data_IF_928741887928
#
_entry.id   IF_928741887928
#
_cell.length_a   1.000
_cell.length_b   1.000
_cell.length_c   1.000
_cell.angle_alpha   90.00
_cell.angle_beta   90.00
_cell.angle_gamma   90.00
#
_symmetry.space_group_name_H-M   'P 1'
#
loop_
_entity.id
_entity.type
_entity.pdbx_description
1 polymer ?
#
# COMPACT_ATOMS: atom_id res chain seq x y z
N UNK A 1 13.80 13.85 37.38
CA UNK A 1 13.03 14.58 36.08
C UNK A 1 13.58 15.15 35.04
N UNK A 2 14.51 15.53 34.99
CA UNK A 2 15.18 15.57 33.30
C UNK A 2 15.66 14.76 32.10
N UNK A 3 15.93 13.18 32.86
CA UNK A 3 16.05 11.76 32.22
C UNK A 3 14.32 11.61 32.07
N UNK A 4 13.66 11.94 32.52
CA UNK A 4 11.93 11.72 32.19
C UNK A 4 11.80 12.54 30.81
N UNK A 5 11.89 13.81 31.17
CA UNK A 5 11.89 14.91 30.10
C UNK A 5 12.48 14.43 28.69
N UNK A 6 13.87 14.02 28.96
CA UNK A 6 14.27 13.95 27.37
C UNK A 6 13.61 12.56 26.68
N UNK A 7 13.37 11.59 27.44
CA UNK A 7 12.52 9.95 27.35
C UNK A 7 11.57 10.79 26.47
N UNK A 8 10.44 11.35 27.60
CA UNK A 8 8.94 11.79 26.33
C UNK A 8 9.71 12.02 25.11
N UNK A 9 10.70 13.34 25.43
CA UNK A 9 10.66 13.96 24.08
C UNK A 9 11.28 12.93 22.76
N UNK A 10 12.24 11.92 23.10
CA UNK A 10 12.53 11.17 22.12
C UNK A 10 11.22 10.07 21.80
N UNK A 11 10.73 10.07 23.12
CA UNK A 11 9.61 9.02 22.30
C UNK A 11 8.34 9.38 21.51
N UNK A 12 7.94 11.18 21.61
CA UNK A 12 7.34 11.85 20.38
C UNK A 12 7.68 12.27 19.09
N UNK A 13 9.20 12.48 19.46
CA UNK A 13 9.97 12.46 17.64
C UNK A 13 10.00 11.01 17.59
N UNK A 14 10.41 9.76 18.07
CA UNK A 14 9.91 8.39 17.29
C UNK A 14 8.77 8.05 16.66
N UNK A 15 7.78 8.51 17.65
CA UNK A 15 6.16 8.69 17.47
C UNK A 15 5.43 9.40 16.00
N UNK A 16 6.47 10.44 15.71
CA UNK A 16 6.04 11.14 14.65
C UNK A 16 6.72 10.90 13.63
N UNK A 17 8.52 10.16 14.05
CA UNK A 17 8.49 9.44 12.66
C UNK A 17 8.36 8.45 11.94
N UNK A 18 7.79 7.81 12.55
CA UNK A 18 7.06 6.05 12.53
C UNK A 18 5.43 6.94 11.74
N UNK A 19 4.87 7.40 12.48
CA UNK A 19 3.70 8.21 11.76
C UNK A 19 4.02 8.69 10.29
N UNK A 20 5.09 9.63 9.82
CA UNK A 20 5.10 9.94 8.65
C UNK A 20 5.63 9.08 7.90
N UNK A 21 6.33 8.62 8.39
CA UNK A 21 7.01 7.10 7.24
C UNK A 21 6.37 6.04 6.96
N UNK A 22 5.15 5.92 7.96
CA UNK A 22 3.98 4.74 7.73
C UNK A 22 3.27 5.97 6.49
N UNK A 23 2.66 7.37 6.67
CA UNK A 23 1.86 7.60 6.25
C UNK A 23 2.49 8.03 4.48
N UNK A 24 4.18 8.20 4.22
CA UNK A 24 4.20 8.41 2.99
C UNK A 24 4.64 7.00 2.41
N UNK A 25 5.16 6.11 3.18
CA UNK A 25 4.67 4.56 2.79
C UNK A 25 3.55 4.08 2.00
N UNK A 26 2.28 4.36 2.83
CA UNK A 26 0.74 4.14 1.91
C UNK A 26 0.41 4.53 1.21
N UNK A 27 0.78 6.06 0.96
CA UNK A 27 0.78 6.83 -0.23
C UNK A 27 1.47 6.57 -1.33
N UNK A 28 2.06 5.89 -1.43
CA UNK A 28 3.28 4.84 -1.91
C UNK A 28 2.90 3.85 -2.97
N UNK A 29 2.60 2.67 -1.57
CA UNK A 29 1.60 1.84 -2.10
C UNK A 29 0.13 2.16 -2.66
N UNK A 30 -0.51 3.20 -1.75
CA UNK A 30 -1.64 3.38 -2.86
C UNK A 30 -1.49 3.68 -4.36
N UNK A 31 -0.57 4.31 -4.56
CA UNK A 31 -0.18 4.63 -6.38
C UNK A 31 0.07 3.62 -7.08
N UNK A 32 0.74 2.42 -6.28
CA UNK A 32 0.71 0.77 -6.48
C UNK A 32 0.05 0.63 -7.00
N UNK A 33 -0.67 0.28 -6.22
CA UNK A 33 -2.45 0.01 -5.98
C UNK A 33 -3.04 0.33 -7.24
N UNK A 34 -3.28 2.00 -7.65
CA UNK A 34 -4.05 2.32 -8.85
C UNK A 34 -3.41 2.05 -9.95
N UNK A 35 -2.34 2.11 -10.20
CA UNK A 35 -1.61 1.97 -11.03
C UNK A 35 -1.97 0.09 -11.99
N UNK A 36 -1.83 -1.00 -10.51
CA UNK A 36 -2.05 -2.45 -10.45
C UNK A 36 -3.96 -2.42 -11.22
N UNK A 37 -4.69 -1.23 -10.45
CA UNK A 37 -6.15 -1.29 -11.01
C UNK A 37 -6.15 -0.46 -12.86
N UNK A 38 -5.51 -0.15 -13.09
CA UNK A 38 -5.04 0.24 -14.50
C UNK A 38 -4.34 -0.49 -15.40
N UNK A 39 -4.07 -1.24 -15.13
CA UNK A 39 -3.16 -2.42 -15.54
C UNK A 39 -4.16 -3.89 -15.86
N UNK A 40 -5.17 -4.37 -14.67
CA UNK A 40 -6.19 -5.25 -14.79
C UNK A 40 -7.18 -4.40 -15.61
N UNK A 41 -7.71 -3.34 -15.83
CA UNK A 41 -8.54 -3.10 -16.47
C UNK A 41 -8.61 -2.87 -18.06
N UNK A 42 -6.72 -2.99 -18.54
CA UNK A 42 -6.38 -2.84 -19.59
C UNK A 42 -6.24 -4.25 -19.97
N UNK A 43 -5.91 -5.32 -19.13
CA UNK A 43 -5.76 -6.91 -19.33
C UNK A 43 -7.38 -7.47 -19.74
N UNK A 44 -8.11 -6.99 -19.22
CA UNK A 44 -9.16 -7.01 -19.00
C UNK A 44 -10.45 -7.17 -20.79
N UNK A 45 -9.75 -5.60 -20.88
CA UNK A 45 -9.86 -5.22 -22.38
C UNK A 45 -9.46 -5.83 -23.71
N UNK A 46 -8.32 -6.38 -23.41
CA UNK A 46 -7.21 -7.48 -23.93
C UNK A 46 -8.11 -8.34 -24.06
N UNK A 47 -8.28 -8.51 -23.60
CA UNK A 47 -8.65 -10.56 -22.68
C UNK A 47 -9.80 -11.16 -23.84
N UNK A 48 -10.19 -10.35 -24.66
CA UNK A 48 -10.88 -11.30 -25.99
C UNK A 48 -10.39 -11.61 -26.88
N UNK A 49 -9.07 -10.71 -27.01
CA UNK A 49 -8.44 -10.88 -28.30
C UNK A 49 -6.85 -11.33 -28.03
N UNK A 50 -6.05 -11.65 -26.80
CA UNK A 50 -5.42 -12.17 -26.36
C UNK A 50 -5.79 -13.26 -25.06
N UNK A 51 -5.25 -14.77 -24.68
CA UNK A 51 -4.77 -15.47 -23.85
C UNK A 51 -4.61 -15.21 -22.80
N UNK A 52 -3.04 -15.04 -23.55
CA UNK A 52 -2.20 -14.37 -22.18
C UNK A 52 -2.66 -13.35 -21.26
N UNK A 53 -3.63 -12.45 -21.94
CA UNK A 53 -4.10 -11.05 -21.14
C UNK A 53 -4.95 -11.46 -20.37
N UNK A 54 -5.90 -12.98 -20.24
CA UNK A 54 -6.74 -13.24 -19.39
C UNK A 54 -5.88 -13.84 -18.13
N UNK A 55 -4.97 -14.93 -18.71
CA UNK A 55 -3.69 -15.78 -18.12
C UNK A 55 -3.14 -14.43 -16.94
N UNK A 56 -2.58 -13.25 -17.48
CA UNK A 56 -2.34 -12.56 -16.64
C UNK A 56 -3.34 -12.02 -15.47
N UNK A 57 -4.60 -11.58 -16.16
CA UNK A 57 -5.51 -10.68 -15.27
C UNK A 57 -5.39 -11.75 -14.07
N UNK A 58 -5.80 -12.99 -14.50
CA UNK A 58 -6.02 -14.19 -13.53
C UNK A 58 -5.29 -14.23 -12.08
N UNK A 59 -3.78 -13.90 -12.51
CA UNK A 59 -2.30 -13.71 -11.64
C UNK A 59 -2.77 -12.44 -11.14
N UNK A 60 -2.67 -11.86 -11.48
CA UNK A 60 -2.32 -10.16 -11.06
C UNK A 60 -3.34 -9.89 -9.98
N UNK A 61 -4.79 -10.09 -10.40
CA UNK A 61 -6.16 -10.14 -9.54
C UNK A 61 -5.94 -10.30 -7.66
N UNK A 62 -5.42 -11.78 -8.10
CA UNK A 62 -5.11 -11.87 -6.05
C UNK A 62 -4.21 -11.06 -5.80
N UNK A 63 -3.14 -10.70 -6.48
CA UNK A 63 -2.00 -9.58 -6.14
C UNK A 63 -2.71 -8.62 -5.79
N UNK A 64 -3.30 -7.80 -6.47
CA UNK A 64 -3.82 -6.91 -6.39
C UNK A 64 -5.13 -7.06 -4.87
N UNK A 65 -6.05 -8.00 -4.63
CA UNK A 65 -6.49 -8.14 -3.49
C UNK A 65 -5.56 -8.18 -2.20
N UNK A 66 -4.64 -8.76 -2.27
CA UNK A 66 -3.51 -8.69 -1.23
C UNK A 66 -3.11 -7.56 -0.75
N UNK A 67 -2.42 -6.33 -1.73
CA UNK A 67 -2.04 -5.38 -1.39
C UNK A 67 -2.90 -4.63 -0.86
N UNK A 68 -4.64 -4.65 -1.41
CA UNK A 68 -5.50 -3.97 -1.17
C UNK A 68 -6.40 -4.18 0.63
N UNK A 69 -5.78 -5.24 0.65
CA UNK A 69 -5.76 -5.92 2.36
C UNK A 69 -4.78 -5.03 3.24
N UNK A 70 -3.63 -5.02 2.81
CA UNK A 70 -2.40 -4.84 3.60
C UNK A 70 -2.39 -3.40 3.97
N UNK A 71 -2.88 -2.25 2.58
CA UNK A 71 -3.06 -1.42 2.82
C UNK A 71 -4.23 -0.63 3.67
N UNK A 72 -5.47 -1.51 3.42
CA UNK A 72 -6.65 -1.18 4.53
C UNK A 72 -6.19 -1.75 6.18
N UNK A 73 -5.23 -2.33 6.36
CA UNK A 73 -4.78 -2.27 7.74
C UNK A 73 -3.52 -1.38 8.24
N UNK A 74 -2.48 -1.15 7.30
CA UNK A 74 -2.12 -0.05 7.29
C UNK A 74 -2.82 1.22 8.09
N UNK A 75 -3.61 1.68 7.08
CA UNK A 75 -4.86 2.61 7.04
C UNK A 75 -5.62 2.38 8.23
N UNK A 76 -5.43 1.65 9.10
CA UNK A 76 -6.60 1.42 10.29
C UNK A 76 -5.10 1.43 11.58
N UNK A 77 -4.40 1.56 11.17
CA UNK A 77 -3.32 1.69 12.40
C UNK A 77 -2.67 3.30 11.91
N UNK A 78 -3.56 3.88 11.10
CA UNK A 78 -3.04 5.36 11.13
C UNK A 78 -4.14 6.03 11.42
#
# INVERSE_FOLDING_TARGET
MRATTATLRQLEATATLVYTTTEDACARLLNVSYGLVGILQLLEVWSAHAWECRCLHCLLLPLKLELDGALSDIQKML
#
